data_IF_355140368966
#
_entry.id   IF_355140368966
#
_cell.length_a   1.000
_cell.length_b   1.000
_cell.length_c   1.000
_cell.angle_alpha   90.00
_cell.angle_beta   90.00
_cell.angle_gamma   90.00
#
_symmetry.space_group_name_H-M   'P 1'
#
loop_
_entity.id
_entity.type
_entity.pdbx_description
1 polymer ?
#
# COMPACT_ATOMS: atom_id res chain seq x y z
N UNK A 1 4.14 2.05 -13.14
CA UNK A 1 5.25 1.15 -13.01
C UNK A 1 4.87 0.07 -13.94
N UNK A 2 5.84 -0.62 -14.28
CA UNK A 2 5.93 -1.33 -15.12
C UNK A 2 5.97 -2.71 -14.49
N UNK A 3 5.12 -3.45 -15.00
CA UNK A 3 4.63 -5.34 -13.97
C UNK A 3 6.06 -6.26 -14.85
N UNK A 4 6.31 -7.14 -13.65
CA UNK A 4 7.06 -7.84 -13.91
C UNK A 4 6.55 -9.66 -14.93
N UNK A 5 7.00 -9.62 -15.35
CA UNK A 5 6.82 -11.19 -16.04
C UNK A 5 5.92 -11.92 -15.29
N UNK A 6 4.76 -12.80 -15.83
CA UNK A 6 4.07 -13.41 -15.14
C UNK A 6 3.06 -12.39 -14.00
N UNK A 7 3.47 -11.03 -13.67
CA UNK A 7 2.25 -10.40 -12.89
C UNK A 7 1.41 -9.89 -13.39
N UNK A 8 0.34 -9.92 -13.43
CA UNK A 8 -1.18 -9.40 -13.41
C UNK A 8 -1.52 -8.36 -12.43
N UNK A 9 -1.75 -7.42 -12.29
CA UNK A 9 -2.91 -6.43 -11.56
C UNK A 9 -4.15 -6.96 -11.42
N UNK A 10 -4.69 -6.87 -10.48
CA UNK A 10 -5.89 -7.37 -9.34
C UNK A 10 -6.66 -5.91 -9.58
N UNK A 11 -6.60 -4.94 -9.08
CA UNK A 11 -7.29 -3.90 -9.26
C UNK A 11 -6.34 -2.94 -8.39
N UNK A 12 -7.06 -1.83 -8.35
CA UNK A 12 -6.63 0.01 -8.14
C UNK A 12 -7.28 0.53 -7.44
N UNK A 13 -7.11 1.04 -6.29
CA UNK A 13 -8.02 1.66 -5.45
C UNK A 13 -6.80 3.16 -5.12
N UNK A 14 -7.87 4.31 -4.89
CA UNK A 14 -7.44 5.68 -4.43
C UNK A 14 -7.78 5.76 -3.04
N UNK A 15 -6.56 5.69 -1.94
CA UNK A 15 -6.55 5.32 -0.52
C UNK A 15 -5.43 6.33 0.13
N UNK A 16 -5.58 6.48 1.19
CA UNK A 16 -4.49 7.05 1.90
C UNK A 16 -3.33 5.91 2.59
N UNK A 17 -2.02 6.33 2.29
CA UNK A 17 -1.15 5.36 3.23
C UNK A 17 -0.52 6.04 3.99
N UNK A 18 -0.13 5.71 5.10
CA UNK A 18 0.58 5.90 6.37
C UNK A 18 2.28 4.84 6.26
N UNK A 19 2.86 5.63 5.98
CA UNK A 19 4.05 4.76 6.10
C UNK A 19 4.76 4.52 7.72
N UNK A 20 5.36 3.88 7.98
CA UNK A 20 6.61 3.81 9.22
C UNK A 20 6.79 5.29 9.57
N UNK A 21 6.69 5.55 10.99
CA UNK A 21 7.10 7.05 11.21
C UNK A 21 6.03 8.03 11.10
N UNK A 22 4.86 7.66 10.03
CA UNK A 22 3.92 8.77 10.34
C UNK A 22 3.69 9.29 9.00
N UNK A 23 2.37 10.21 9.47
CA UNK A 23 2.54 11.02 7.92
C UNK A 23 1.01 10.06 6.90
N UNK A 24 0.34 11.17 6.31
CA UNK A 24 -0.70 10.61 5.27
C UNK A 24 -0.83 11.14 3.94
N UNK A 25 -0.88 10.26 3.17
CA UNK A 25 -0.33 10.53 2.09
C UNK A 25 -1.30 9.98 0.79
N UNK A 26 -2.16 10.64 0.19
CA UNK A 26 -2.77 10.36 -0.63
C UNK A 26 -2.56 9.83 -2.07
N UNK A 27 -3.02 8.79 -2.45
CA UNK A 27 -2.49 8.12 -3.92
C UNK A 27 -3.33 7.06 -4.43
N UNK A 28 -2.72 6.03 -5.69
CA UNK A 28 -3.12 5.29 -5.56
C UNK A 28 -1.94 4.01 -5.37
N UNK A 29 -3.53 2.81 -4.87
CA UNK A 29 -2.03 1.36 -4.59
C UNK A 29 -3.01 0.35 -5.29
N UNK A 30 -2.49 0.11 -6.23
CA UNK A 30 -2.34 -0.99 -7.36
C UNK A 30 -2.09 -2.46 -6.85
N UNK A 31 -2.65 -3.85 -6.50
CA UNK A 31 -2.28 -4.66 -6.41
C UNK A 31 -2.15 -5.59 -7.16
N UNK A 32 -1.13 -6.34 -7.60
CA UNK A 32 -1.01 -7.18 -8.41
C UNK A 32 -0.93 -8.61 -7.26
N UNK A 33 -0.66 -10.00 -8.38
CA UNK A 33 -0.44 -11.18 -7.69
C UNK A 33 0.97 -11.29 -7.31
N UNK A 34 1.82 -10.12 -7.51
CA UNK A 34 2.94 -10.65 -6.78
C UNK A 34 3.43 -9.19 -5.60
N UNK A 35 2.84 -8.20 -5.65
CA UNK A 35 3.10 -7.10 -5.33
C UNK A 35 1.80 -5.72 -5.00
N UNK A 36 2.53 -5.17 -4.12
CA UNK A 36 1.53 -3.88 -3.98
C UNK A 36 2.50 -2.44 -4.09
N UNK A 37 1.77 -1.79 -5.44
CA UNK A 37 2.43 -0.55 -5.77
C UNK A 37 1.66 0.79 -5.57
N UNK A 38 2.50 1.70 -4.48
CA UNK A 38 1.51 2.39 -4.41
C UNK A 38 2.68 3.79 -5.15
N UNK A 39 1.38 4.81 -5.61
CA UNK A 39 1.84 5.82 -6.05
C UNK A 39 1.31 7.13 -5.93
N UNK A 40 1.83 8.09 -5.18
CA UNK A 40 1.31 8.92 -4.52
C UNK A 40 1.19 10.13 -5.42
N UNK A 41 0.12 10.92 -5.24
CA UNK A 41 0.02 11.67 -6.37
C UNK A 41 0.41 13.34 -5.94
N UNK A 42 1.41 13.18 -5.10
CA UNK A 42 1.74 14.86 -4.45
C UNK A 42 2.96 14.83 -4.71
N UNK A 43 4.21 15.44 -4.77
CA UNK A 43 5.24 15.79 -5.24
C UNK A 43 6.26 14.67 -4.67
N UNK A 44 6.79 14.05 -4.96
CA UNK A 44 7.74 13.24 -5.14
C UNK A 44 8.82 13.46 -3.56
N UNK A 45 9.29 14.61 -3.92
CA UNK A 45 9.97 15.07 -2.51
C UNK A 45 9.86 14.74 -1.23
N UNK A 46 7.86 14.66 -0.91
CA UNK A 46 7.89 14.25 0.08
C UNK A 46 8.05 12.93 0.74
N UNK A 47 7.88 12.26 -0.61
CA UNK A 47 8.16 10.61 -0.21
C UNK A 47 9.62 10.40 -0.21
N UNK A 48 10.35 10.75 -0.93
CA UNK A 48 11.68 10.83 -1.01
C UNK A 48 12.20 10.64 0.05
N UNK A 49 11.91 11.71 1.09
CA UNK A 49 12.68 12.16 2.74
C UNK A 49 12.18 10.84 2.91
N UNK A 50 10.91 9.55 3.28
CA UNK A 50 10.69 8.87 3.98
C UNK A 50 11.79 7.24 3.47
N UNK A 51 12.77 7.34 3.02
CA UNK A 51 14.09 6.87 2.72
C UNK A 51 14.29 6.00 1.90
N UNK A 52 14.68 6.94 0.68
CA UNK A 52 14.81 6.68 -0.36
C UNK A 52 14.01 5.37 -0.93
N UNK A 53 12.49 5.89 -1.48
CA UNK A 53 12.31 4.89 -2.03
C UNK A 53 11.84 5.42 -3.84
N UNK A 54 12.83 5.81 -4.02
CA UNK A 54 12.78 6.48 -5.75
C UNK A 54 12.08 8.18 -5.19
N UNK A 55 12.94 8.69 -6.19
CA UNK A 55 12.35 10.14 -6.56
C UNK A 55 10.97 10.60 -7.21
N UNK A 56 10.31 9.07 -8.02
CA UNK A 56 8.90 9.21 -8.38
C UNK A 56 7.72 9.57 -7.56
N UNK A 57 8.09 9.33 -6.18
CA UNK A 57 6.84 9.06 -5.08
C UNK A 57 6.32 7.41 -5.12
N UNK A 58 6.86 6.44 -6.13
CA UNK A 58 6.57 5.56 -5.73
C UNK A 58 7.32 4.31 -4.62
N UNK A 59 6.05 3.76 -4.25
CA UNK A 59 6.63 2.73 -3.13
C UNK A 59 6.08 1.29 -3.60
N UNK A 60 7.05 0.29 -3.73
CA UNK A 60 6.82 -1.49 -3.86
C UNK A 60 6.81 -2.14 -2.51
N UNK A 61 5.89 -3.17 -2.54
CA UNK A 61 5.98 -4.04 -1.22
C UNK A 61 6.00 -5.75 -1.87
N UNK A 62 6.76 -6.38 -2.14
CA UNK A 62 6.30 -7.57 -2.51
C UNK A 62 5.81 -8.31 -1.25
N UNK A 63 4.75 -9.27 -1.84
CA UNK A 63 3.69 -9.70 -1.17
C UNK A 63 4.50 -10.47 -0.14
N UNK A 64 5.53 -11.48 -1.08
CA UNK A 64 6.10 -12.28 0.23
C UNK A 64 7.12 -11.77 1.46
N UNK A 65 7.12 -10.52 1.23
CA UNK A 65 7.70 -9.76 2.77
C UNK A 65 6.47 -9.44 3.39
N UNK A 66 5.24 -9.47 3.58
CA UNK A 66 4.08 -9.27 4.62
C UNK A 66 3.94 -10.68 5.52
N UNK A 67 4.43 -10.16 6.90
CA UNK A 67 4.75 -10.93 8.09
C UNK A 67 3.32 -11.05 7.90
N UNK A 68 2.17 -10.30 8.79
CA UNK A 68 1.12 -10.03 8.80
C UNK A 68 -0.04 -8.86 8.36
N UNK A 69 -1.07 -9.12 8.39
CA UNK A 69 -2.12 -8.48 7.88
C UNK A 69 -2.95 -8.09 8.91
N UNK A 70 -3.37 -6.85 9.43
CA UNK A 70 -4.17 -6.69 10.00
C UNK A 70 -5.55 -5.84 9.46
N UNK A 71 -7.01 -5.75 9.78
CA UNK A 71 -7.85 -5.14 9.68
C UNK A 71 -9.09 -4.38 10.17
N UNK A 72 -8.51 -3.09 10.54
CA UNK A 72 -9.39 -2.07 11.31
C UNK A 72 -10.25 -1.60 10.49
N UNK A 73 -12.09 -2.02 11.43
CA UNK A 73 -13.17 -1.52 10.58
C UNK A 73 -13.98 -0.47 11.31
N UNK A 74 -13.37 0.64 11.34
CA UNK A 74 -14.34 2.11 12.33
C UNK A 74 -15.27 2.39 11.47
N UNK A 75 -16.11 3.44 11.63
CA UNK A 75 -17.31 3.49 10.73
C UNK A 75 -16.58 4.65 9.71
N UNK A 76 -15.64 5.56 9.70
CA UNK A 76 -15.43 6.22 8.46
C UNK A 76 -13.61 6.10 8.24
N UNK A 77 -13.13 5.33 8.91
CA UNK A 77 -11.81 5.25 8.59
C UNK A 77 -11.98 3.17 8.89
N UNK A 78 -11.50 3.05 7.34
CA UNK A 78 -11.13 1.05 7.61
C UNK A 78 -9.99 1.15 6.96
N UNK A 79 -8.85 0.34 7.57
CA UNK A 79 -7.81 0.46 7.42
C UNK A 79 -6.98 -1.03 7.23
N UNK A 80 -6.33 -1.41 6.08
CA UNK A 80 -5.60 -2.36 6.76
C UNK A 80 -3.90 -2.50 6.23
N UNK A 81 -3.65 -2.82 7.28
CA UNK A 81 -2.12 -2.73 8.53
C UNK A 81 -1.87 -4.07 8.03
N UNK A 82 -0.40 -3.31 7.55
CA UNK A 82 0.85 -4.61 7.27
C UNK A 82 2.24 -3.96 7.83
N UNK A 83 2.38 -5.38 8.68
CA UNK A 83 3.87 -6.09 9.23
C UNK A 83 4.40 -6.57 7.99
N UNK A 84 5.71 -5.73 7.88
CA UNK A 84 6.45 -6.83 7.00
C UNK A 84 7.70 -7.71 7.80
N UNK A 85 8.41 -8.52 6.81
CA UNK A 85 9.25 -8.90 7.77
C UNK A 85 10.75 -8.40 8.57
N UNK A 86 10.94 -7.26 7.98
CA UNK A 86 11.47 -6.13 8.78
C UNK A 86 11.24 -5.29 10.17
N UNK A 87 9.76 -5.42 10.38
CA UNK A 87 9.33 -5.07 11.35
C UNK A 87 8.83 -3.75 11.15
N UNK A 88 8.53 -3.41 9.76
CA UNK A 88 7.95 -2.21 9.05
C UNK A 88 6.50 -1.84 9.35
N UNK A 89 5.36 -1.38 9.62
CA UNK A 89 4.45 -1.02 9.58
C UNK A 89 3.79 -0.54 8.88
N UNK A 90 2.90 -0.44 7.75
CA UNK A 90 2.55 0.95 6.54
C UNK A 90 0.85 0.17 6.70
N UNK A 91 0.05 1.15 6.21
CA UNK A 91 -1.09 1.20 6.57
C UNK A 91 -1.37 1.90 5.32
N UNK A 92 -2.44 1.28 4.72
CA UNK A 92 -3.64 1.96 3.47
C UNK A 92 -5.10 1.98 4.20
N UNK A 93 -5.66 3.26 4.28
CA UNK A 93 -6.85 3.79 4.74
C UNK A 93 -8.12 4.11 3.86
N UNK A 94 -8.87 3.39 3.78
CA UNK A 94 -9.30 3.42 2.49
C UNK A 94 -10.96 4.41 3.03
N UNK A 95 -10.93 4.76 4.41
CA UNK A 95 -11.91 5.93 4.65
C UNK A 95 -13.02 5.14 4.95
N UNK A 96 -14.49 5.42 4.77
CA UNK A 96 -15.54 4.83 4.67
C UNK A 96 -15.61 3.33 3.65
N UNK A 97 -14.77 3.59 2.79
CA UNK A 97 -15.10 2.47 1.61
C UNK A 97 -15.15 1.06 2.05
N UNK A 98 -15.58 -0.10 1.63
CA UNK A 98 -15.35 -1.04 1.56
C UNK A 98 -13.75 -1.70 1.40
N UNK A 99 -13.15 -1.74 2.56
CA UNK A 99 -11.64 -2.14 2.59
C UNK A 99 -11.57 -3.91 1.99
N UNK A 100 -12.47 -4.36 2.40
CA UNK A 100 -12.74 -5.81 2.00
C UNK A 100 -11.81 -6.51 0.45
N UNK A 101 -12.34 -5.90 -0.59
CA UNK A 101 -11.61 -6.01 -1.50
C UNK A 101 -10.39 -5.54 -1.76
N UNK A 102 -9.52 -4.79 -0.77
CA UNK A 102 -8.26 -4.57 -0.75
C UNK A 102 -8.13 -5.64 -0.48
N UNK A 103 -8.42 -6.08 0.82
CA UNK A 103 -7.55 -7.47 2.23
C UNK A 103 -7.03 -8.47 0.80
N UNK A 104 -8.75 -8.85 0.20
CA UNK A 104 -8.94 -9.82 -0.92
C UNK A 104 -7.26 -9.81 -1.62
N UNK A 105 -7.73 -8.50 -2.78
CA UNK A 105 -6.44 -8.67 -3.30
C UNK A 105 -4.80 -8.71 -2.72
N UNK A 106 -4.74 -8.15 -1.68
CA UNK A 106 -3.64 -8.15 -0.81
C UNK A 106 -3.10 -9.92 -0.48
N UNK A 107 -4.70 -10.49 0.03
CA UNK A 107 -4.23 -12.15 -0.02
C UNK A 107 -3.91 -12.96 -1.14
N UNK A 108 -4.57 -12.41 -2.21
CA UNK A 108 -4.34 -13.53 -3.10
C UNK A 108 -3.22 -13.32 -3.96
N UNK A 109 -2.71 -14.42 -4.85
CA UNK A 109 -1.63 -14.73 -4.86
C UNK A 109 -1.44 -15.67 -5.91
#
# INVERSE_FOLDING_TARGET
MDLQPGETAIDTWTLIYTPPGGGNYNGKLTVTNQRLLYDAKWDASVLGTLGNRGASGQLVIDKSDIANLDVQKKLLSKKAILTLADGSVHVFNYGAMNIDKVVAAIEAR
#
